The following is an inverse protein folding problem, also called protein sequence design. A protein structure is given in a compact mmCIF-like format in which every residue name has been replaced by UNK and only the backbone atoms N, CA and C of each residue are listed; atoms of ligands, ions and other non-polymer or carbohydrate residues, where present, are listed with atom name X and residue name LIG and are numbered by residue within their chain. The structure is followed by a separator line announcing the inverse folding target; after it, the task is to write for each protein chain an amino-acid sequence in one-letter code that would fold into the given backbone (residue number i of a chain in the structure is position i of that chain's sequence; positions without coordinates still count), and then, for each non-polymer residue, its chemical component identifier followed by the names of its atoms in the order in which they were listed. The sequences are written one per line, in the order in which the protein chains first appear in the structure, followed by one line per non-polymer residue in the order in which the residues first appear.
data_IF_950800158127
#
_entry.id   IF_950800158127
#
_cell.length_a   1.000
_cell.length_b   1.000
_cell.length_c   1.000
_cell.angle_alpha   90.00
_cell.angle_beta   90.00
_cell.angle_gamma   90.00
#
_symmetry.space_group_name_H-M   'P 1'
#
loop_
_entity.id
_entity.type
_entity.pdbx_description
1 polymer ?
#
# COMPACT_ATOMS: atom_id res chain seq x y z
N UNK A 1 -5.64 5.64 0.87
CA UNK A 1 -4.55 5.95 -0.20
C UNK A 1 -4.36 7.51 0.06
N UNK A 2 -3.49 8.65 -0.05
CA UNK A 2 -3.52 9.86 0.29
C UNK A 2 -3.67 10.72 -0.96
N UNK A 3 -4.40 12.18 -0.81
CA UNK A 3 -4.99 12.83 -2.10
C UNK A 3 -3.81 12.42 -3.47
N UNK A 4 -2.81 13.07 -3.00
CA UNK A 4 -1.81 12.87 -4.13
C UNK A 4 -2.01 12.07 -5.02
N UNK A 5 -1.93 10.44 -4.30
CA UNK A 5 -1.86 9.18 -5.66
C UNK A 5 -3.12 9.05 -5.81
N UNK A 6 -4.32 9.67 -4.90
CA UNK A 6 -5.47 9.57 -5.86
C UNK A 6 -5.63 10.45 -6.64
N UNK A 7 -5.36 11.77 -6.86
CA UNK A 7 -4.96 12.72 -8.53
C UNK A 7 -4.19 12.30 -9.27
N UNK A 8 -3.06 11.35 -8.74
CA UNK A 8 -2.77 10.42 -9.89
C UNK A 8 -3.09 9.33 -10.82
N UNK A 9 -4.09 9.37 -10.31
CA UNK A 9 -4.78 7.99 -10.92
C UNK A 9 -5.51 8.66 -11.90
N UNK A 10 -5.75 8.51 -13.17
CA UNK A 10 -6.27 9.00 -14.41
C UNK A 10 -8.17 9.01 -13.80
N UNK A 11 -8.90 10.03 -14.18
CA UNK A 11 -10.36 9.64 -14.04
C UNK A 11 -11.20 8.51 -14.31
N UNK A 12 -10.69 8.05 -15.51
CA UNK A 12 -11.27 6.92 -16.18
C UNK A 12 -10.92 5.66 -15.22
N UNK A 13 -9.99 5.35 -14.28
CA UNK A 13 -9.68 4.48 -13.82
C UNK A 13 -9.96 4.44 -12.60
N UNK A 14 -10.60 5.42 -11.72
CA UNK A 14 -10.93 5.68 -10.61
C UNK A 14 -12.35 6.09 -10.24
N UNK A 15 -12.76 5.22 -9.44
CA UNK A 15 -12.72 4.57 -7.95
C UNK A 15 -11.73 3.13 -8.81
N UNK A 16 -11.04 2.91 -7.60
CA UNK A 16 -10.67 1.22 -7.89
C UNK A 16 -11.89 0.26 -8.04
N UNK A 17 -11.76 -0.36 -9.07
CA UNK A 17 -12.74 -1.18 -9.30
C UNK A 17 -12.94 -2.42 -7.91
N UNK A 18 -14.25 -2.93 -7.72
CA UNK A 18 -14.25 -4.56 -6.59
C UNK A 18 -13.54 -3.86 -5.03
N UNK A 19 -13.60 -2.48 -4.47
CA UNK A 19 -13.02 -1.98 -3.57
C UNK A 19 -13.19 -0.89 -3.04
N UNK A 20 -13.17 -0.25 -1.74
CA UNK A 20 -13.66 0.65 -1.38
C UNK A 20 -12.46 1.67 -1.27
N UNK A 21 -12.78 2.41 -1.36
CA UNK A 21 -11.72 3.69 -1.86
C UNK A 21 -11.82 4.27 -0.89
N UNK A 22 -11.04 4.24 0.63
CA UNK A 22 -10.37 5.84 1.09
C UNK A 22 -9.55 6.75 0.75
N UNK A 23 -9.83 7.89 0.91
CA UNK A 23 -8.80 9.33 0.51
C UNK A 23 -8.79 10.20 1.42
N UNK A 24 -7.27 10.33 1.85
CA UNK A 24 -6.82 10.73 2.78
C UNK A 24 -6.75 12.53 2.18
N UNK A 25 -7.21 13.65 3.35
CA UNK A 25 -6.70 14.60 3.27
C UNK A 25 -6.76 15.75 4.43
N UNK A 26 -6.17 16.55 5.12
CA UNK A 26 -6.46 16.81 5.64
C UNK A 26 -7.27 18.60 5.49
N UNK A 27 -7.73 18.70 4.43
CA UNK A 27 -8.65 19.87 4.48
C UNK A 27 -9.64 18.36 3.82
N UNK A 28 -10.58 17.29 4.41
CA UNK A 28 -11.39 17.02 4.32
C UNK A 28 -12.25 16.73 5.17
N UNK A 29 -13.74 17.26 4.82
CA UNK A 29 -14.52 16.43 6.10
C UNK A 29 -14.68 14.83 5.94
N UNK A 30 -14.88 14.52 7.32
CA UNK A 30 -14.85 13.16 6.90
C UNK A 30 -16.48 12.27 6.54
N UNK A 31 -16.38 11.65 5.42
CA UNK A 31 -17.69 11.84 4.36
C UNK A 31 -17.89 10.59 3.58
N UNK A 32 -18.71 10.17 3.57
CA UNK A 32 -19.21 8.61 2.46
C UNK A 32 -19.40 9.69 1.44
N UNK A 33 -18.78 9.91 0.33
CA UNK A 33 -18.99 10.05 -0.99
C UNK A 33 -20.16 9.84 -1.96
N UNK A 34 -19.95 8.38 -2.10
CA UNK A 34 -20.51 7.11 -2.45
C UNK A 34 -20.62 5.72 -2.15
N UNK A 35 -20.93 4.71 -2.41
CA UNK A 35 -20.84 3.24 -1.83
C UNK A 35 -19.16 2.98 -2.08
N UNK A 36 -18.56 3.40 -3.02
CA UNK A 36 -17.18 2.77 -3.37
C UNK A 36 -16.25 4.01 -2.70
N UNK A 37 -16.47 5.06 -2.50
CA UNK A 37 -15.80 6.13 -1.97
C UNK A 37 -15.60 7.05 -0.59
N UNK A 38 -14.51 7.02 0.25
CA UNK A 38 -14.79 8.08 1.52
C UNK A 38 -13.86 8.66 1.99
N UNK A 39 -14.15 10.30 2.40
CA UNK A 39 -13.30 11.04 2.04
C UNK A 39 -12.79 10.83 4.35
N UNK A 40 -11.83 11.11 3.91
CA UNK A 40 -11.24 10.73 6.04
C UNK A 40 -9.93 12.19 6.09
N UNK A 41 -10.10 12.89 6.93
CA UNK A 41 -9.52 13.98 7.25
C UNK A 41 -8.06 13.34 7.89
N UNK A 42 -7.81 12.27 8.72
CA UNK A 42 -6.71 11.94 9.23
C UNK A 42 -6.59 9.80 9.46
N UNK A 43 -5.38 9.27 9.74
CA UNK A 43 -5.41 8.17 9.95
C UNK A 43 -6.87 7.92 10.67
N UNK A 44 -6.61 7.56 12.06
CA UNK A 44 -7.89 7.61 12.96
C UNK A 44 -8.85 7.51 12.18
N UNK A 45 -9.70 8.50 11.73
CA UNK A 45 -11.02 8.73 11.09
C UNK A 45 -11.07 7.92 9.67
N UNK A 46 -10.00 7.41 9.14
CA UNK A 46 -10.30 6.65 8.01
C UNK A 46 -10.71 5.06 8.39
N UNK A 47 -9.79 4.84 9.68
CA UNK A 47 -10.17 3.72 10.39
C UNK A 47 -11.49 3.30 11.08
N UNK A 48 -12.32 4.44 11.44
CA UNK A 48 -13.23 4.57 12.02
C UNK A 48 -14.42 4.17 11.48
N UNK A 49 -13.92 5.23 10.08
CA UNK A 49 -15.39 5.13 8.57
C UNK A 49 -15.11 3.47 7.79
N UNK A 50 -13.49 2.84 8.09
CA UNK A 50 -13.69 1.50 7.06
C UNK A 50 -13.89 0.95 8.63
N UNK A 51 -14.21 0.77 9.58
CA UNK A 51 -14.91 -0.43 10.70
C UNK A 51 -16.13 -0.47 10.44
N UNK A 52 -17.24 0.79 10.57
CA UNK A 52 -18.56 0.34 9.72
C UNK A 52 -18.61 -0.31 8.51
N UNK A 53 -18.00 -0.45 7.61
CA UNK A 53 -17.93 -1.43 6.18
C UNK A 53 -17.95 -2.75 6.74
N UNK A 54 -18.43 -4.01 5.88
CA UNK A 54 -18.29 -4.96 5.91
C UNK A 54 -16.79 -5.38 4.74
N UNK A 55 -15.88 -5.03 5.39
CA UNK A 55 -14.68 -5.09 4.78
C UNK A 55 -13.52 -6.57 5.41
N UNK A 56 -13.14 -6.93 4.63
CA UNK A 56 -11.65 -8.29 4.78
C UNK A 56 -10.94 -7.64 4.96
N UNK A 57 -10.39 -6.84 3.89
CA UNK A 57 -9.12 -6.48 4.48
C UNK A 57 -8.86 -5.19 4.06
N UNK A 58 -8.05 -4.13 4.87
CA UNK A 58 -7.67 -3.07 4.75
C UNK A 58 -6.10 -2.93 4.15
N UNK A 59 -5.71 -2.54 2.73
CA UNK A 59 -4.79 -2.28 2.07
C UNK A 59 -4.25 -0.34 1.59
N UNK A 60 -3.22 -0.18 2.58
CA UNK A 60 -2.58 1.07 2.59
C UNK A 60 -1.54 1.09 1.10
N UNK A 61 -2.23 1.83 0.31
CA UNK A 61 -1.70 1.98 -0.74
C UNK A 61 -1.05 2.85 -1.49
N UNK A 62 -0.43 3.82 -0.15
CA UNK A 62 0.93 4.99 -0.44
C UNK A 62 -0.66 6.20 -0.64
N UNK A 63 0.68 7.29 -1.02
CA UNK A 63 1.58 7.35 -1.31
C UNK A 63 2.43 7.89 -0.01
N UNK A 64 3.75 7.92 0.07
CA UNK A 64 5.20 8.32 0.96
C UNK A 64 4.62 8.80 2.12
N UNK A 65 3.89 10.01 2.36
CA UNK A 65 3.62 10.41 3.42
C UNK A 65 2.67 9.47 4.17
N UNK A 66 1.84 8.66 3.56
CA UNK A 66 0.56 8.09 4.28
C UNK A 66 1.38 6.68 4.30
N UNK A 67 2.08 5.95 3.54
CA UNK A 67 3.02 5.05 4.11
C UNK A 67 3.83 4.98 5.26
N UNK A 68 4.90 6.37 5.37
CA UNK A 68 5.56 6.49 6.77
C UNK A 68 4.21 6.52 7.95
N UNK A 69 3.53 7.61 7.54
CA UNK A 69 2.53 7.86 9.03
C UNK A 69 1.79 5.85 9.50
N UNK A 70 1.58 5.53 8.14
CA UNK A 70 0.75 3.90 9.04
C UNK A 70 2.37 2.93 9.58
N UNK A 71 3.04 2.98 9.10
CA UNK A 71 4.02 2.34 9.35
C UNK A 71 4.44 3.26 10.74
N UNK A 72 4.39 4.23 11.03
CA UNK A 72 4.29 4.81 12.51
C UNK A 72 3.55 4.66 13.50
N UNK A 73 2.22 4.13 12.74
CA UNK A 73 1.26 4.32 13.78
C UNK A 73 0.85 2.70 14.51
N UNK A 74 1.66 2.05 14.37
CA UNK A 74 1.35 0.58 14.59
C UNK A 74 0.67 -0.13 14.57
N UNK A 75 -0.08 0.43 13.51
CA UNK A 75 -1.53 -0.82 13.08
C UNK A 75 -1.10 -1.40 11.99
N UNK A 76 -0.28 -1.79 11.39
CA UNK A 76 0.04 -2.63 10.14
C UNK A 76 0.41 -3.48 10.97
N UNK A 77 -0.29 -4.77 10.32
CA UNK A 77 0.14 -5.99 10.68
C UNK A 77 0.94 -6.59 9.61
N UNK A 78 0.97 -6.49 8.46
CA UNK A 78 1.81 -6.75 7.38
C UNK A 78 2.45 -5.65 6.56
N UNK A 79 3.32 -5.83 5.66
CA UNK A 79 3.90 -5.09 4.84
C UNK A 79 4.12 -5.93 3.44
N UNK A 80 3.27 -6.17 2.39
CA UNK A 80 3.69 -6.42 0.93
C UNK A 80 4.44 -5.53 -0.05
N UNK A 81 5.70 -6.02 0.39
CA UNK A 81 6.82 -5.52 -0.39
C UNK A 81 7.57 -5.69 -2.01
N UNK A 82 7.43 -5.18 -2.56
CA UNK A 82 7.94 -5.35 -3.96
C UNK A 82 9.16 -5.11 -4.40
N UNK A 83 10.01 -5.91 -3.79
CA UNK A 83 11.89 -5.72 -3.80
C UNK A 83 12.03 -5.51 -5.49
N UNK A 84 12.41 -4.21 -5.83
CA UNK A 84 13.00 -3.97 -6.87
C UNK A 84 14.80 -3.38 -7.46
N UNK A 85 15.28 -4.51 -8.21
CA UNK A 85 16.71 -4.40 -8.63
C UNK A 85 16.74 -3.89 -9.93
N UNK A 86 17.47 -3.18 -9.91
CA UNK A 86 17.99 -2.33 -11.61
C UNK A 86 19.35 -3.10 -11.35
N UNK A 87 19.69 -3.38 -12.53
CA UNK A 87 20.79 -4.51 -13.23
C UNK A 87 22.18 -3.87 -13.85
N UNK A 88 21.88 -2.61 -13.57
CA UNK A 88 22.79 -1.14 -14.15
C UNK A 88 23.31 -0.53 -13.29
N UNK A 89 24.64 0.37 -13.73
CA UNK A 89 25.01 1.73 -13.55
C UNK A 89 24.44 2.70 -13.39
N UNK A 90 23.14 2.82 -14.21
CA UNK A 90 22.43 4.28 -14.55
C UNK A 90 21.61 4.09 -13.34
N UNK A 91 21.86 5.69 -13.02
CA UNK A 91 21.54 6.47 -11.88
C UNK A 91 19.43 6.35 -12.14
N UNK A 92 18.38 5.86 -11.32
CA UNK A 92 17.49 6.21 -11.65
C UNK A 92 16.68 7.37 -10.53
N UNK A 93 16.28 8.78 -11.03
CA UNK A 93 15.95 9.51 -10.49
C UNK A 93 14.99 9.63 -9.42
N UNK A 94 14.99 9.44 -8.74
CA UNK A 94 13.76 9.83 -7.23
C UNK A 94 14.20 10.89 -6.17
N UNK A 95 13.00 10.98 -6.15
CA UNK A 95 12.77 12.29 -5.13
C UNK A 95 11.84 11.91 -3.84
N UNK A 96 11.27 10.59 -3.92
CA UNK A 96 10.41 10.00 -2.77
C UNK A 96 10.97 8.59 -2.42
N UNK A 97 11.10 8.29 -0.34
CA UNK A 97 11.41 7.02 -0.44
C UNK A 97 10.88 6.32 1.02
N UNK A 98 10.63 5.39 0.64
CA UNK A 98 10.06 4.64 2.55
C UNK A 98 10.75 5.09 3.16
N UNK A 99 9.82 5.50 4.43
CA UNK A 99 11.05 5.31 6.19
C UNK A 99 10.45 4.70 6.82
N UNK A 100 10.90 2.72 6.05
CA UNK A 100 10.56 1.54 6.42
C UNK A 100 11.88 0.60 7.25
N UNK A 101 11.76 0.80 8.46
CA UNK A 101 12.95 0.28 9.29
C UNK A 101 12.99 -1.23 9.06
N UNK A 102 13.54 -1.87 8.36
CA UNK A 102 13.48 -3.12 8.19
C UNK A 102 13.99 -4.54 9.71
N UNK A 103 14.75 -3.40 10.75
CA UNK A 103 15.11 -4.24 11.64
C UNK A 103 13.90 -4.62 12.47
N UNK A 104 12.48 -3.78 12.44
CA UNK A 104 11.71 -4.15 13.31
C UNK A 104 10.53 -5.30 12.73
N UNK A 105 10.97 -5.35 11.93
CA UNK A 105 10.13 -6.26 10.45
C UNK A 105 11.26 -7.48 10.39
N UNK A 106 10.05 -9.18 9.80
CA UNK A 106 10.81 -9.92 10.00
C UNK A 106 10.53 -9.94 8.46
N UNK A 107 11.24 -10.74 6.92
CA UNK A 107 10.32 -10.99 6.23
C UNK A 107 10.21 -12.74 6.00
N UNK A 108 8.93 -12.80 5.89
CA UNK A 108 7.92 -13.58 6.19
C UNK A 108 8.71 -14.72 4.81
N UNK A 109 8.53 -16.81 4.79
CA UNK A 109 8.83 -17.30 3.93
C UNK A 109 7.54 -17.28 2.54
N UNK A 110 8.40 -17.71 1.77
CA UNK A 110 7.28 -17.91 0.01
C UNK A 110 6.16 -18.22 0.83
N UNK A 111 6.44 -19.95 1.53
CA UNK A 111 4.79 -20.21 1.46
C UNK A 111 3.91 -19.53 2.27
N UNK A 112 4.74 -18.61 3.61
CA UNK A 112 3.64 -17.39 4.01
C UNK A 112 3.02 -16.19 3.07
N UNK A 113 3.88 -16.12 2.14
CA UNK A 113 3.65 -15.33 1.08
C UNK A 113 2.05 -15.71 0.36
N UNK A 114 2.81 -16.81 -0.10
CA UNK A 114 1.71 -17.45 -1.21
C UNK A 114 0.30 -17.97 -0.55
N UNK A 115 0.15 -18.00 1.29
CA UNK A 115 -0.90 -18.50 1.90
C UNK A 115 -1.66 -17.12 2.46
N UNK A 116 -0.85 -16.16 1.99
CA UNK A 116 -1.41 -14.91 2.50
C UNK A 116 -2.06 -14.01 1.40
N UNK A 117 -1.75 -14.16 -0.23
CA UNK A 117 -2.28 -13.58 -1.31
C UNK A 117 -3.11 -14.96 -1.80
N UNK A 118 -3.16 -15.99 -1.44
CA UNK A 118 -3.79 -16.80 -2.01
C UNK A 118 -3.75 -17.53 -3.57
N UNK A 119 -2.71 -16.77 -3.66
CA UNK A 119 -1.67 -17.18 -5.26
C UNK A 119 -1.49 -18.61 -5.44
N UNK A 120 -1.63 -19.34 -6.55
CA UNK A 120 -1.14 -20.68 -7.13
C UNK A 120 0.34 -20.95 -6.36
N UNK A 121 0.91 -19.66 -7.52
CA UNK A 121 2.49 -20.03 -7.31
C UNK A 121 2.62 -18.43 -7.12
N UNK A 122 4.00 -17.33 -6.94
CA UNK A 122 4.50 -16.66 -6.84
C UNK A 122 6.40 -16.82 -7.57
N UNK A 123 6.73 -16.18 -8.62
CA UNK A 123 7.75 -16.77 -9.12
C UNK A 123 8.93 -15.31 -8.89
N UNK A 124 9.98 -16.47 -8.91
CA UNK A 124 11.00 -15.37 -8.24
C UNK A 124 11.90 -14.75 -9.37
N UNK A 125 12.72 -13.83 -9.06
CA UNK A 125 13.62 -12.41 -10.38
C UNK A 125 12.53 -12.47 -11.09
N UNK A 126 11.51 -12.27 -11.04
CA UNK A 126 10.44 -11.77 -12.50
C UNK A 126 11.03 -10.39 -12.79
N UNK A 127 11.50 -10.77 -14.47
CA UNK A 127 11.97 -9.25 -15.04
C UNK A 127 11.03 -8.81 -16.21
N UNK A 128 11.11 -7.51 -15.90
CA UNK A 128 10.37 -6.34 -16.86
C UNK A 128 11.66 -5.75 -17.43
N UNK A 129 11.96 -5.10 -18.62
CA UNK A 129 13.04 -4.44 -19.33
C UNK A 129 14.36 -5.12 -18.10
N UNK A 130 15.22 -3.44 -17.82
CA UNK A 130 16.13 -3.59 -17.18
C UNK A 130 16.09 -4.06 -15.30
N UNK A 131 14.74 -4.21 -15.17
CA UNK A 131 13.96 -4.27 -13.64
C UNK A 131 14.32 -5.97 -13.19
N UNK A 132 14.80 -6.38 -12.32
CA UNK A 132 14.32 -7.48 -11.25
C UNK A 132 13.56 -7.09 -10.40
N UNK A 133 12.51 -8.29 -10.72
CA UNK A 133 11.48 -7.88 -9.02
C UNK A 133 11.33 -8.97 -8.02
N UNK A 134 11.15 -9.32 -7.04
CA UNK A 134 10.49 -10.18 -5.71
C UNK A 134 9.51 -9.66 -5.01
N UNK A 135 8.78 -10.30 -4.86
CA UNK A 135 7.27 -10.60 -3.75
C UNK A 135 7.86 -10.81 -2.76
N UNK A 136 7.47 -9.73 -1.76
CA UNK A 136 7.94 -10.30 -0.36
C UNK A 136 6.72 -9.87 0.66
N UNK A 137 6.59 -10.23 1.46
CA UNK A 137 5.67 -10.14 2.70
C UNK A 137 6.55 -10.00 4.24
N UNK A 138 6.35 -8.98 4.58
CA UNK A 138 6.80 -8.68 6.23
C UNK A 138 6.13 -8.47 7.56
N UNK A 139 6.12 -9.23 8.61
CA UNK A 139 5.54 -9.28 9.39
C UNK A 139 6.07 -8.73 11.11
N UNK A 140 5.02 -7.32 11.23
CA UNK A 140 6.13 -7.53 12.51
C UNK A 140 6.58 -8.70 13.53
N UNK A 141 8.12 -7.76 14.02
CA UNK A 141 8.39 -8.85 15.00
C UNK A 141 8.02 -8.69 16.10
#
# INVERSE_FOLDING_TARGET
MGRKTWDSIPTKFRPLPNRLNVVLSRSFDNKVIDENILHASSVEDSLKLVREENIERVYVIGGAEIYNEFIKSGLVDNVLLTEIEHSEQEEIAMDTFLKFDVNQWTKSSKSELIQFTGEEAIDDDNQENKFVYNYTLWQKR
#
